data_IF_317825895483
#
_entry.id   IF_317825895483
#
_cell.length_a   1.000
_cell.length_b   1.000
_cell.length_c   1.000
_cell.angle_alpha   90.00
_cell.angle_beta   90.00
_cell.angle_gamma   90.00
#
_symmetry.space_group_name_H-M   'P 1'
#
loop_
_entity.id
_entity.type
_entity.pdbx_description
1 polymer ?
#
# COMPACT_ATOMS: atom_id res chain seq x y z
N UNK A 1 12.39 -19.62 5.44
CA UNK A 1 11.32 -19.10 6.74
C UNK A 1 10.73 -17.62 6.10
N UNK A 2 9.98 -17.32 6.53
CA UNK A 2 9.50 -15.81 6.82
C UNK A 2 10.49 -14.70 7.21
N UNK A 3 11.14 -15.25 8.09
CA UNK A 3 12.36 -14.03 8.67
C UNK A 3 13.67 -14.11 7.45
N UNK A 4 13.91 -14.98 7.25
CA UNK A 4 14.90 -14.99 5.68
C UNK A 4 14.52 -13.76 4.27
N UNK A 5 12.80 -14.82 4.31
CA UNK A 5 11.96 -14.15 3.38
C UNK A 5 12.61 -12.74 3.40
N UNK A 6 12.36 -12.04 5.04
CA UNK A 6 12.16 -10.89 4.87
C UNK A 6 13.31 -9.86 5.08
N UNK A 7 14.57 -10.63 5.09
CA UNK A 7 15.51 -10.34 5.48
C UNK A 7 16.20 -10.03 4.23
N UNK A 8 16.31 -10.92 3.03
CA UNK A 8 16.54 -10.88 1.76
C UNK A 8 15.92 -9.50 1.11
N UNK A 9 14.50 -9.34 1.38
CA UNK A 9 13.57 -7.68 1.10
C UNK A 9 14.27 -7.15 1.59
N UNK A 10 14.89 -6.90 2.72
CA UNK A 10 15.93 -5.57 3.36
C UNK A 10 16.86 -5.32 2.63
N UNK A 11 17.71 -6.75 2.46
CA UNK A 11 18.99 -6.48 1.94
C UNK A 11 18.97 -5.86 0.50
N UNK A 12 17.99 -5.94 -0.37
CA UNK A 12 17.43 -5.52 -1.47
C UNK A 12 17.13 -4.43 -1.29
N UNK A 13 16.39 -3.54 -0.19
CA UNK A 13 16.09 -2.52 -0.20
C UNK A 13 17.13 -1.37 0.40
N UNK A 14 18.23 -1.74 1.32
CA UNK A 14 19.19 -1.33 1.70
C UNK A 14 20.38 -0.65 0.42
N UNK A 15 20.61 -1.57 -0.19
CA UNK A 15 20.98 -1.62 -1.94
C UNK A 15 20.33 -0.62 -2.89
N UNK A 16 19.78 0.23 -2.54
CA UNK A 16 18.88 0.84 -3.26
C UNK A 16 17.81 0.01 -4.05
N UNK A 17 17.48 -1.35 -4.28
CA UNK A 17 16.98 -1.63 -5.27
C UNK A 17 15.11 -2.13 -4.60
N UNK A 18 14.43 -1.20 -4.36
CA UNK A 18 13.00 -1.39 -4.03
C UNK A 18 12.01 -2.43 -4.37
N UNK A 19 11.67 -3.15 -3.39
CA UNK A 19 11.00 -4.31 -3.52
C UNK A 19 9.23 -3.86 -3.02
N UNK A 20 8.61 -4.36 -4.49
CA UNK A 20 6.86 -4.42 -4.27
C UNK A 20 7.12 -5.77 -3.43
N UNK A 21 6.37 -5.81 -2.51
CA UNK A 21 6.37 -7.27 -1.84
C UNK A 21 5.57 -8.14 -2.41
N UNK A 22 5.80 -9.31 -2.78
CA UNK A 22 4.81 -9.99 -3.45
C UNK A 22 4.09 -11.37 -3.25
N UNK A 23 4.68 -10.96 -1.07
CA UNK A 23 4.46 -11.84 -0.25
C UNK A 23 3.16 -11.19 0.45
N UNK A 24 2.72 -9.69 0.24
CA UNK A 24 1.21 -9.23 0.83
C UNK A 24 0.33 -9.44 0.20
N UNK A 25 -0.87 -8.79 1.15
CA UNK A 25 -1.93 -9.29 0.21
C UNK A 25 -3.05 -7.96 0.39
N UNK A 26 -2.47 -6.60 0.73
CA UNK A 26 -2.67 -5.51 0.97
C UNK A 26 -2.14 -4.47 -0.06
N UNK A 27 -3.05 -3.68 -0.52
CA UNK A 27 -2.57 -2.57 -1.57
C UNK A 27 -0.90 -1.73 -0.78
N UNK A 28 -1.06 -1.80 0.28
CA UNK A 28 -0.17 -0.39 0.61
C UNK A 28 1.29 -1.42 1.03
N UNK A 29 1.05 -2.52 1.53
CA UNK A 29 2.35 -3.28 2.38
C UNK A 29 2.44 -3.76 0.40
N UNK A 30 1.93 -4.12 -0.12
CA UNK A 30 2.54 -4.75 -1.70
C UNK A 30 3.60 -3.65 -2.63
N UNK A 31 3.22 -2.46 -2.03
CA UNK A 31 4.36 -1.34 -2.25
C UNK A 31 3.31 -0.96 -3.94
N UNK A 32 2.74 -1.26 -4.57
CA UNK A 32 2.38 -0.73 -5.79
C UNK A 32 1.66 0.16 -5.94
N UNK A 33 -0.16 0.11 -5.25
CA UNK A 33 -0.27 1.31 -5.23
C UNK A 33 -0.77 2.32 -3.92
N UNK A 34 -0.31 2.94 -4.10
CA UNK A 34 -0.37 4.60 -2.91
C UNK A 34 -1.61 4.48 -2.63
N UNK A 35 -1.87 4.31 -0.78
CA UNK A 35 -3.24 5.02 -0.79
C UNK A 35 -3.19 6.40 -0.43
N UNK A 36 -3.98 7.15 -0.62
CA UNK A 36 -4.19 8.96 -0.34
C UNK A 36 -5.09 9.27 -0.44
N UNK A 37 -5.62 10.55 0.08
CA UNK A 37 -6.87 10.87 0.34
C UNK A 37 -8.12 10.94 -1.08
N UNK A 38 -7.83 11.12 -2.22
CA UNK A 38 -8.61 10.76 -3.55
C UNK A 38 -8.60 9.20 -3.81
N UNK A 39 -7.82 8.45 -3.31
CA UNK A 39 -8.22 7.08 -3.60
C UNK A 39 -9.22 6.46 -2.14
N UNK A 40 -9.41 7.12 -0.96
CA UNK A 40 -10.22 6.89 -0.02
C UNK A 40 -11.68 7.41 -0.49
N UNK A 41 -11.66 8.60 -0.95
CA UNK A 41 -12.81 9.59 -1.44
C UNK A 41 -13.50 8.80 -2.15
N UNK A 42 -12.59 8.39 -3.45
CA UNK A 42 -13.35 7.13 -4.52
C UNK A 42 -13.92 6.17 -4.00
N UNK A 43 -13.12 5.35 -2.99
CA UNK A 43 -13.73 4.09 -2.16
C UNK A 43 -15.14 4.35 -1.63
N UNK A 44 -14.77 5.79 -1.03
CA UNK A 44 -16.43 6.07 -0.27
C UNK A 44 -17.58 6.03 -1.16
N UNK A 45 -17.15 6.79 -1.84
CA UNK A 45 -18.31 6.86 -2.84
C UNK A 45 -18.36 6.13 -4.28
N UNK A 46 -17.58 4.73 -4.31
CA UNK A 46 -18.20 3.56 -4.95
C UNK A 46 -18.21 2.37 -4.26
N UNK A 47 -18.06 2.13 -2.82
CA UNK A 47 -17.84 1.25 -2.27
C UNK A 47 -18.21 1.61 -0.91
N UNK A 48 -19.38 2.44 -0.42
CA UNK A 48 -19.91 3.13 0.76
C UNK A 48 -19.95 2.17 1.82
N UNK A 49 -20.40 0.47 1.47
CA UNK A 49 -20.73 -0.36 2.91
C UNK A 49 -19.69 -1.26 2.71
N UNK A 50 -18.55 -0.76 2.12
CA UNK A 50 -17.01 -1.64 2.10
C UNK A 50 -17.00 -3.03 1.58
N UNK A 51 -18.38 -3.80 0.70
CA UNK A 51 -18.66 -4.95 0.34
C UNK A 51 -17.29 -5.17 -0.77
N UNK A 52 -16.41 -3.98 -1.66
CA UNK A 52 -15.99 -4.70 -3.06
C UNK A 52 -14.56 -4.89 -2.31
N UNK A 53 -13.91 -6.30 -1.75
CA UNK A 53 -13.06 -6.84 -1.69
C UNK A 53 -12.38 -6.66 -0.26
N UNK A 54 -12.98 -6.41 1.23
CA UNK A 54 -12.75 -6.06 2.55
C UNK A 54 -11.17 -6.90 3.00
N UNK A 55 -10.68 -5.86 3.55
CA UNK A 55 -9.44 -6.10 4.02
C UNK A 55 -8.11 -6.27 3.18
N UNK A 56 -7.95 -5.74 1.74
CA UNK A 56 -6.87 -5.57 0.51
C UNK A 56 -6.79 -3.95 0.79
N UNK A 57 -7.63 -2.39 1.79
CA UNK A 57 -6.70 -1.54 1.57
C UNK A 57 -6.95 -1.31 2.97
N UNK A 58 -5.73 -1.12 4.05
CA UNK A 58 -5.06 -0.77 5.43
C UNK A 58 -5.79 0.23 5.78
N UNK A 59 -5.82 1.59 5.48
CA UNK A 59 -6.45 2.50 5.65
C UNK A 59 -7.75 2.65 5.77
N UNK A 60 -8.62 1.88 4.79
CA UNK A 60 -10.33 1.62 4.32
C UNK A 60 -10.59 1.39 6.09
N UNK A 61 -9.63 0.17 6.42
CA UNK A 61 -10.49 -0.86 7.87
C UNK A 61 -10.00 0.22 8.93
N UNK A 62 -8.68 0.83 8.76
CA UNK A 62 -7.67 1.11 10.05
C UNK A 62 -7.56 2.65 9.69
N UNK A 63 -8.05 3.80 10.09
CA UNK A 63 -8.09 5.27 9.63
C UNK A 63 -7.30 5.22 10.78
N UNK A 64 -6.37 5.17 11.82
CA UNK A 64 -5.16 5.69 11.83
C UNK A 64 -3.43 4.86 11.09
N UNK A 65 -4.03 4.17 9.88
CA UNK A 65 -2.87 3.96 9.49
C UNK A 65 -2.02 5.10 8.63
N UNK A 66 -0.74 5.09 9.15
CA UNK A 66 0.21 5.98 8.02
C UNK A 66 0.57 5.77 6.79
N UNK A 67 -0.56 6.16 5.75
CA UNK A 67 -0.15 5.58 4.37
C UNK A 67 0.53 6.57 3.65
N UNK A 68 1.20 7.56 4.42
CA UNK A 68 1.62 9.14 3.84
C UNK A 68 3.51 8.91 4.18
N UNK A 69 3.64 7.49 4.21
CA UNK A 69 5.20 6.65 4.11
C UNK A 69 5.61 6.91 2.75
N UNK A 70 7.06 7.62 2.88
CA UNK A 70 7.42 8.51 1.76
C UNK A 70 8.23 6.87 1.09
N UNK A 71 7.83 5.78 1.11
CA UNK A 71 8.59 4.47 0.34
C UNK A 71 7.88 5.08 -1.21
N UNK A 72 8.56 4.20 -2.02
CA UNK A 72 8.51 4.70 -3.45
C UNK A 72 7.32 3.70 -3.88
N UNK A 73 6.45 4.10 -4.15
CA UNK A 73 5.09 3.09 -4.98
C UNK A 73 5.46 3.24 -6.66
N UNK A 74 5.07 1.67 -7.41
CA UNK A 74 5.05 1.92 -8.54
C UNK A 74 3.84 3.02 -9.15
N UNK A 75 2.47 2.73 -8.07
CA UNK A 75 1.10 3.40 -9.26
C UNK A 75 1.35 4.90 -7.86
N UNK A 76 1.76 5.93 -8.16
CA UNK A 76 1.59 7.03 -7.42
C UNK A 76 0.13 7.51 -7.25
N UNK A 77 0.19 7.96 -6.07
CA UNK A 77 -1.16 8.83 -5.86
C UNK A 77 -1.35 9.84 -6.39
N UNK A 78 -2.85 10.01 -7.23
CA UNK A 78 -3.33 11.24 -7.90
C UNK A 78 -3.08 12.37 -7.41
N UNK A 79 -2.89 12.60 -5.77
CA UNK A 79 -2.72 13.70 -4.96
C UNK A 79 -1.57 14.51 -5.69
N UNK A 80 -0.62 14.26 -6.08
CA UNK A 80 0.34 14.68 -6.83
C UNK A 80 0.64 14.43 -8.23
N UNK A 81 -0.26 14.26 -8.57
CA UNK A 81 -0.53 14.29 -10.68
C UNK A 81 -0.85 15.15 -10.84
N UNK A 82 -1.48 16.32 -9.76
CA UNK A 82 -2.55 17.58 -9.85
C UNK A 82 -1.21 18.86 -9.89
#
# INVERSE_FOLDING_TARGET
>A
TEERLNEIIRVHEDNGCWIFNPHRYTLEEGGMKRTDDVQLAFKRETDPQGLLNPGKMIAWENPAYDYRSGKPFLFKGLQEAG
#
